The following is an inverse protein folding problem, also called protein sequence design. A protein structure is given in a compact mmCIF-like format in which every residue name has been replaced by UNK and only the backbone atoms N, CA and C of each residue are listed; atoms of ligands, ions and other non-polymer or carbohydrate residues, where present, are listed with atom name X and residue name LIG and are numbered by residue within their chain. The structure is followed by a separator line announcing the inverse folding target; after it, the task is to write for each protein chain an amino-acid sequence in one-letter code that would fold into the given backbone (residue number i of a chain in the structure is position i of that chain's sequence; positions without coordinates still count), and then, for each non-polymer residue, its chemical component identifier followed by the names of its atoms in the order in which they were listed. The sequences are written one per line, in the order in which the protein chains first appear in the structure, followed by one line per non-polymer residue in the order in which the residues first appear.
data_IF_880775441285
#
_entry.id   IF_880775441285
#
_cell.length_a   1.000
_cell.length_b   1.000
_cell.length_c   1.000
_cell.angle_alpha   90.00
_cell.angle_beta   90.00
_cell.angle_gamma   90.00
#
_symmetry.space_group_name_H-M   'P 1'
#
loop_
_entity.id
_entity.type
_entity.pdbx_description
1 polymer ?
#
# COMPACT_ATOMS: atom_id res chain seq x y z
N UNK A 1 22.84 22.33 -35.94
CA UNK A 1 23.02 21.59 -34.80
C UNK A 1 22.04 20.60 -34.55
N UNK A 2 22.27 19.16 -34.58
CA UNK A 2 21.53 18.11 -34.03
C UNK A 2 21.42 17.48 -32.91
N UNK A 3 20.72 18.09 -31.83
CA UNK A 3 21.11 17.59 -30.29
C UNK A 3 20.53 16.04 -30.64
N UNK A 4 21.30 15.25 -30.30
CA UNK A 4 21.23 13.95 -30.00
C UNK A 4 20.34 13.80 -28.79
N UNK A 5 19.84 13.85 -28.88
CA UNK A 5 18.13 12.75 -27.51
C UNK A 5 18.81 11.88 -27.67
N UNK A 6 19.80 11.58 -26.46
CA UNK A 6 20.41 10.37 -25.99
C UNK A 6 19.26 9.67 -25.19
N UNK A 7 18.69 9.13 -26.12
CA UNK A 7 17.01 7.94 -25.35
C UNK A 7 17.79 6.81 -24.49
N UNK A 8 17.63 7.15 -23.15
CA UNK A 8 18.24 6.47 -22.28
C UNK A 8 17.65 5.23 -22.47
N UNK A 9 18.36 4.03 -23.04
CA UNK A 9 18.12 2.94 -23.14
C UNK A 9 17.35 2.39 -24.55
N UNK A 10 18.08 2.14 -25.61
CA UNK A 10 17.82 1.40 -26.67
C UNK A 10 16.02 0.37 -26.69
N UNK A 11 15.65 0.54 -27.71
CA UNK A 11 14.38 -0.49 -27.21
C UNK A 11 14.96 -1.81 -27.11
N UNK A 12 14.43 -2.51 -26.08
CA UNK A 12 14.92 -3.80 -25.89
C UNK A 12 15.89 -4.25 -24.72
N UNK A 13 16.42 -2.91 -24.39
CA UNK A 13 17.27 -3.12 -22.62
C UNK A 13 16.37 -3.75 -21.27
N UNK A 14 16.79 -4.90 -20.80
CA UNK A 14 15.62 -5.13 -19.94
C UNK A 14 16.04 -3.60 -18.46
N UNK A 15 14.79 -3.06 -18.21
CA UNK A 15 14.93 -2.26 -17.46
C UNK A 15 15.17 -3.18 -16.29
N UNK A 16 15.59 -2.59 -15.01
CA UNK A 16 15.40 -3.59 -13.75
C UNK A 16 14.26 -3.43 -13.01
N UNK A 17 13.40 -4.29 -12.27
CA UNK A 17 12.09 -4.13 -11.98
C UNK A 17 11.75 -2.74 -11.18
N UNK A 18 12.85 -2.45 -10.25
CA UNK A 18 12.66 -1.13 -9.95
C UNK A 18 13.96 -0.41 -9.57
N UNK A 19 14.26 0.90 -10.05
CA UNK A 19 14.99 2.19 -9.40
C UNK A 19 14.61 3.46 -9.96
N UNK A 20 15.89 4.06 -9.06
CA UNK A 20 15.73 5.60 -9.31
C UNK A 20 16.51 6.56 -9.98
N UNK A 21 16.28 7.52 -10.76
CA UNK A 21 17.38 8.12 -11.67
C UNK A 21 17.25 9.48 -11.09
N UNK A 22 18.39 9.97 -10.06
CA UNK A 22 18.30 11.22 -9.34
C UNK A 22 18.74 12.06 -10.29
N UNK A 23 19.77 12.43 -10.93
CA UNK A 23 20.18 13.15 -12.16
C UNK A 23 19.86 12.50 -13.40
N UNK A 24 19.00 12.46 -14.70
CA UNK A 24 18.82 12.17 -15.61
C UNK A 24 19.86 12.84 -16.79
N UNK A 25 20.15 12.89 -17.76
CA UNK A 25 20.71 13.57 -18.35
C UNK A 25 19.34 14.90 -18.54
N UNK A 26 20.76 16.00 -19.52
CA UNK A 26 19.75 17.04 -19.15
C UNK A 26 18.45 17.68 -18.44
N UNK A 27 18.74 17.31 -17.13
CA UNK A 27 17.73 18.03 -16.16
C UNK A 27 19.19 18.71 -14.74
N UNK A 28 18.96 19.75 -14.49
CA UNK A 28 19.07 20.44 -13.40
C UNK A 28 19.13 19.16 -11.97
N UNK A 29 20.79 19.00 -11.11
CA UNK A 29 20.49 17.86 -10.15
C UNK A 29 19.52 18.36 -8.62
N UNK A 30 18.41 17.25 -8.80
CA UNK A 30 17.77 16.85 -7.62
C UNK A 30 18.15 17.60 -6.15
N UNK A 31 17.37 18.17 -5.15
CA UNK A 31 17.58 18.44 -4.06
C UNK A 31 16.61 17.41 -3.10
N UNK A 32 16.99 15.98 -3.06
CA UNK A 32 16.77 15.40 -1.99
C UNK A 32 15.49 14.66 -2.63
N UNK A 33 15.31 14.06 -4.08
CA UNK A 33 14.54 13.69 -4.38
C UNK A 33 15.05 12.83 -5.87
N UNK A 34 14.28 11.63 -6.43
CA UNK A 34 14.84 11.35 -7.77
C UNK A 34 14.01 11.74 -8.91
N UNK A 35 14.38 12.39 -10.10
CA UNK A 35 13.95 13.03 -11.14
C UNK A 35 12.78 12.15 -11.74
N UNK A 36 13.58 10.72 -11.78
CA UNK A 36 12.61 9.47 -12.24
C UNK A 36 12.65 8.39 -11.02
N UNK A 37 11.53 7.74 -10.70
CA UNK A 37 11.45 6.74 -10.12
C UNK A 37 10.46 5.37 -10.89
N UNK A 38 10.57 4.37 -10.71
CA UNK A 38 9.95 2.90 -11.19
C UNK A 38 9.69 1.81 -10.33
N UNK A 39 9.09 0.77 -10.62
CA UNK A 39 8.68 -0.27 -9.93
C UNK A 39 7.71 -1.03 -10.76
N UNK A 40 8.23 -2.33 -10.86
CA UNK A 40 7.00 -3.21 -11.35
C UNK A 40 6.63 -4.02 -10.44
N UNK A 41 4.38 -4.30 -10.06
CA UNK A 41 4.45 -5.21 -9.58
C UNK A 41 3.30 -4.45 -8.67
N UNK A 42 2.78 -4.73 -7.92
CA UNK A 42 1.68 -4.88 -7.09
C UNK A 42 1.98 -2.76 -6.40
N UNK A 43 0.78 -2.44 -7.35
CA UNK A 43 0.76 -0.87 -6.40
C UNK A 43 0.31 -0.96 -5.00
N UNK A 44 0.92 -0.13 -3.96
CA UNK A 44 0.17 0.55 -2.88
C UNK A 44 0.14 1.54 -3.19
N UNK A 45 -1.42 2.42 -3.20
CA UNK A 45 -1.33 3.72 -2.57
C UNK A 45 -1.78 3.96 -0.95
N UNK A 46 -0.75 5.30 -0.36
CA UNK A 46 -1.65 5.24 0.95
C UNK A 46 -1.72 6.83 0.41
N UNK A 47 -2.86 7.02 1.43
CA UNK A 47 -3.90 8.30 1.52
C UNK A 47 -2.77 8.93 2.52
N UNK A 48 -3.38 10.39 2.08
CA UNK A 48 -2.69 11.52 2.61
C UNK A 48 -3.22 11.15 4.23
N UNK A 49 -1.92 11.44 4.69
CA UNK A 49 -1.44 11.16 6.46
C UNK A 49 -1.31 12.70 6.95
N UNK A 50 -1.92 12.87 8.00
CA UNK A 50 -1.77 13.51 8.64
C UNK A 50 -1.12 13.17 10.31
N UNK A 51 -1.28 14.27 11.00
CA UNK A 51 -0.58 14.03 12.31
C UNK A 51 -1.47 13.53 13.83
N UNK A 52 -1.93 12.38 13.29
CA UNK A 52 -2.65 12.11 13.95
C UNK A 52 -2.62 10.75 14.81
N UNK A 53 -2.83 10.80 16.14
CA UNK A 53 -2.25 9.47 16.25
C UNK A 53 -3.65 8.11 16.90
N UNK A 54 -3.41 6.79 17.50
CA UNK A 54 -4.29 6.02 16.73
C UNK A 54 -5.65 6.05 17.61
N UNK A 55 -5.92 6.97 18.36
CA UNK A 55 -7.37 7.66 18.90
C UNK A 55 -7.71 8.72 17.98
N UNK A 56 -7.04 9.35 17.19
CA UNK A 56 -7.63 10.42 16.24
C UNK A 56 -7.65 11.74 16.80
N UNK A 57 -6.27 12.41 17.87
CA UNK A 57 -6.34 13.17 18.03
C UNK A 57 -4.82 13.58 17.38
N UNK A 58 -4.95 14.91 17.80
CA UNK A 58 -3.72 15.60 17.18
C UNK A 58 -2.14 15.53 17.68
N UNK A 59 -1.25 14.86 17.27
CA UNK A 59 -0.04 15.16 17.55
C UNK A 59 1.20 16.40 17.29
N UNK A 60 1.25 17.02 18.20
CA UNK A 60 2.20 18.64 17.72
C UNK A 60 1.47 19.40 17.83
N UNK A 61 0.58 20.13 18.40
CA UNK A 61 0.38 21.25 18.23
C UNK A 61 1.09 22.70 18.12
N UNK A 62 0.90 22.91 16.67
CA UNK A 62 1.76 24.29 16.62
C UNK A 62 3.56 23.67 16.13
N UNK A 63 4.01 22.51 16.33
CA UNK A 63 4.92 21.90 16.04
C UNK A 63 5.10 20.87 14.35
N UNK A 64 5.80 21.60 14.05
CA UNK A 64 5.75 21.34 12.62
C UNK A 64 6.72 19.61 12.85
N UNK A 65 7.71 19.90 13.72
CA UNK A 65 8.86 18.28 13.82
C UNK A 65 7.94 17.39 14.38
N UNK A 66 6.97 17.63 15.40
CA UNK A 66 6.48 16.25 16.05
C UNK A 66 5.20 16.14 14.60
N UNK A 67 5.14 17.04 14.53
CA UNK A 67 3.34 16.76 13.21
C UNK A 67 4.08 16.10 12.03
N UNK A 68 5.64 16.11 11.44
CA UNK A 68 6.02 15.19 10.39
C UNK A 68 6.41 14.06 11.31
N UNK A 69 6.63 14.22 12.11
CA UNK A 69 7.65 12.85 12.76
C UNK A 69 6.05 11.67 12.68
N UNK A 70 5.12 12.21 13.28
CA UNK A 70 3.75 11.32 13.43
C UNK A 70 3.26 10.84 12.18
N UNK A 71 3.28 11.72 11.37
CA UNK A 71 2.82 11.47 9.71
C UNK A 71 3.81 10.56 9.03
N UNK A 72 4.94 10.59 9.42
CA UNK A 72 6.03 9.43 8.38
C UNK A 72 5.66 8.19 9.24
N UNK A 73 5.46 8.43 10.82
CA UNK A 73 5.19 7.10 11.13
C UNK A 73 3.74 6.45 11.23
N UNK A 74 3.03 7.38 10.68
CA UNK A 74 1.49 6.75 10.09
C UNK A 74 1.67 6.46 8.64
N UNK A 75 2.21 6.90 8.16
CA UNK A 75 2.76 6.16 6.91
C UNK A 75 3.80 4.92 7.08
N UNK A 76 3.98 4.78 7.73
CA UNK A 76 5.19 3.30 7.84
C UNK A 76 3.81 1.95 8.65
N UNK A 77 2.96 2.67 9.36
CA UNK A 77 1.72 1.58 9.75
C UNK A 77 1.16 1.08 8.11
N UNK A 78 0.91 2.40 7.61
CA UNK A 78 -0.01 1.89 6.26
C UNK A 78 0.38 0.98 5.08
N UNK A 79 1.73 1.24 5.02
CA UNK A 79 2.98 0.21 4.39
C UNK A 79 3.20 -0.83 4.98
N UNK A 80 3.08 -1.18 5.64
CA UNK A 80 3.13 -2.22 6.93
C UNK A 80 1.64 -2.84 6.51
N UNK A 81 0.66 -2.54 6.87
CA UNK A 81 -0.84 -2.99 6.54
C UNK A 81 -0.56 -3.93 5.23
N UNK A 82 -0.42 -2.95 4.28
CA UNK A 82 0.13 -3.72 2.96
C UNK A 82 1.30 -4.94 2.74
N UNK A 83 2.10 -4.69 3.76
CA UNK A 83 3.04 -5.57 3.65
C UNK A 83 4.04 -5.12 3.02
N UNK A 84 4.54 -3.79 2.86
CA UNK A 84 5.35 -2.84 1.89
C UNK A 84 6.27 -2.31 3.30
N UNK A 85 7.47 -1.46 2.72
CA UNK A 85 8.30 -0.93 3.52
C UNK A 85 9.03 0.84 2.93
N UNK A 86 9.21 1.34 3.50
CA UNK A 86 9.77 2.93 3.08
C UNK A 86 10.51 2.27 1.62
N UNK A 87 11.29 1.36 1.75
CA UNK A 87 12.33 1.25 0.57
C UNK A 87 11.31 0.76 -0.93
N UNK A 88 10.23 0.36 -0.97
CA UNK A 88 9.04 0.07 -1.75
C UNK A 88 8.67 1.42 -2.43
N UNK A 89 8.89 2.62 -2.05
CA UNK A 89 8.07 3.89 -2.10
C UNK A 89 8.98 4.43 -3.52
N UNK A 90 7.80 4.72 -4.36
CA UNK A 90 8.17 5.10 -5.50
C UNK A 90 8.33 6.75 -5.68
N UNK A 91 7.24 7.34 -4.65
CA UNK A 91 6.55 8.33 -4.82
C UNK A 91 6.04 8.92 -3.66
N UNK A 92 6.46 10.59 -3.21
CA UNK A 92 5.84 11.28 -1.99
C UNK A 92 5.23 12.50 -2.70
N UNK A 93 4.72 12.74 -2.37
CA UNK A 93 3.54 14.23 -2.27
C UNK A 93 3.24 15.02 -0.79
N UNK A 94 4.09 15.90 -0.53
CA UNK A 94 4.38 16.76 0.70
C UNK A 94 2.91 18.07 0.13
N UNK A 95 2.42 18.60 1.25
CA UNK A 95 1.22 19.36 1.28
C UNK A 95 1.78 20.04 2.72
N UNK A 96 2.48 21.37 2.92
CA UNK A 96 2.65 22.11 3.68
C UNK A 96 1.70 23.20 3.40
N UNK A 97 1.47 24.04 4.84
CA UNK A 97 0.46 25.38 5.16
C UNK A 97 1.40 26.37 4.95
N UNK A 98 3.15 26.40 5.12
CA UNK A 98 3.88 27.40 5.16
C UNK A 98 5.53 26.68 5.14
N UNK A 99 6.04 27.32 4.11
CA UNK A 99 7.89 27.11 3.73
C UNK A 99 8.20 26.91 4.98
N UNK A 100 8.13 27.77 6.24
CA UNK A 100 8.75 26.86 7.25
C UNK A 100 8.99 25.59 7.79
N UNK A 101 7.84 24.87 7.05
CA UNK A 101 7.68 23.56 7.89
C UNK A 101 8.59 22.67 7.29
N UNK A 102 9.30 23.04 5.90
CA UNK A 102 9.87 22.71 4.75
C UNK A 102 11.21 21.91 5.50
N UNK A 103 11.86 22.10 6.48
CA UNK A 103 13.47 21.83 7.45
C UNK A 103 12.81 20.32 8.19
N UNK A 104 11.48 20.57 8.58
CA UNK A 104 10.74 19.05 9.93
C UNK A 104 10.67 18.61 8.82
N UNK A 105 9.84 18.90 7.76
CA UNK A 105 9.36 17.63 6.69
C UNK A 105 10.73 16.89 6.34
N UNK A 106 11.49 17.55 5.66
CA UNK A 106 13.11 17.28 5.39
C UNK A 106 13.43 15.79 6.00
N UNK A 107 13.89 16.13 7.35
CA UNK A 107 14.93 15.92 8.46
C UNK A 107 13.74 14.33 8.84
N UNK A 108 12.59 14.75 8.57
CA UNK A 108 11.98 13.64 9.23
C UNK A 108 11.17 12.22 7.73
N UNK A 109 11.55 12.88 6.69
CA UNK A 109 11.62 11.91 5.75
C UNK A 109 12.79 11.38 5.45
N UNK A 110 14.03 11.81 5.54
CA UNK A 110 15.15 11.52 5.67
C UNK A 110 16.23 10.64 6.82
N UNK A 111 15.41 10.40 8.05
CA UNK A 111 15.41 9.41 8.43
C UNK A 111 14.68 8.34 8.58
N UNK A 112 13.82 8.23 7.23
CA UNK A 112 13.34 6.97 7.22
C UNK A 112 13.28 6.20 5.59
N UNK A 113 14.13 7.30 4.90
CA UNK A 113 14.06 7.01 3.16
C UNK A 113 15.80 6.77 2.80
N UNK A 114 15.80 6.07 1.92
CA UNK A 114 17.36 6.10 1.42
C UNK A 114 17.51 6.89 0.74
N UNK A 115 18.54 8.21 1.22
CA UNK A 115 18.89 9.37 0.70
C UNK A 115 19.81 9.11 -0.58
N UNK A 116 20.45 8.21 -0.64
CA UNK A 116 21.06 8.03 -1.70
C UNK A 116 20.33 7.43 -3.20
N UNK A 117 19.50 7.09 -2.57
CA UNK A 117 18.03 6.78 -3.83
C UNK A 117 16.71 7.26 -3.48
N UNK A 118 16.41 8.28 -2.74
CA UNK A 118 15.19 8.66 -3.21
C UNK A 118 14.12 8.39 -3.88
N UNK A 119 12.72 8.19 -3.42
CA UNK A 119 11.44 8.90 -4.03
C UNK A 119 11.67 9.85 -4.81
N UNK A 120 10.81 9.57 -6.21
CA UNK A 120 10.38 10.86 -6.90
C UNK A 120 9.31 11.67 -5.50
N UNK A 121 9.54 13.05 -5.98
CA UNK A 121 8.98 14.03 -5.07
C UNK A 121 8.61 14.99 -5.68
N UNK A 122 6.86 15.67 -4.61
CA UNK A 122 6.59 17.32 -5.13
C UNK A 122 6.04 18.13 -4.01
N UNK A 123 6.19 19.07 -3.68
CA UNK A 123 6.01 19.65 -2.63
C UNK A 123 5.47 21.16 -3.01
N UNK A 124 3.95 20.85 -2.31
CA UNK A 124 3.64 22.24 -2.57
C UNK A 124 3.06 23.08 -1.38
N UNK A 125 2.38 24.60 -0.90
CA UNK A 125 2.65 25.04 0.05
C UNK A 125 0.61 25.44 -0.22
N UNK A 126 0.37 24.52 0.58
CA UNK A 126 -1.06 24.72 0.29
C UNK A 126 -1.94 26.00 1.05
N UNK A 127 -3.21 26.40 0.69
CA UNK A 127 -3.72 27.48 1.53
C UNK A 127 -4.15 27.00 2.72
N UNK A 128 -4.35 25.79 2.79
CA UNK A 128 -5.26 25.26 4.23
C UNK A 128 -5.05 23.52 4.19
N UNK A 129 -5.22 22.65 4.89
CA UNK A 129 -5.41 21.30 5.60
C UNK A 129 -7.07 21.33 5.96
N UNK A 130 -7.34 19.98 6.17
CA UNK A 130 -8.52 19.32 6.30
C UNK A 130 -8.75 20.18 7.93
N UNK A 131 -8.19 20.26 8.73
CA UNK A 131 -8.21 21.53 9.77
C UNK A 131 -7.28 22.46 9.92
N UNK A 132 -7.24 23.25 10.74
CA UNK A 132 -6.02 24.54 10.86
C UNK A 132 -4.87 23.93 11.59
N UNK A 133 -5.66 23.17 12.66
CA UNK A 133 -4.63 22.93 13.51
C UNK A 133 -3.30 21.76 12.79
N UNK A 134 -3.44 21.54 11.68
CA UNK A 134 -2.82 20.53 10.85
C UNK A 134 -1.53 21.53 9.86
N UNK A 135 -0.09 21.38 10.03
CA UNK A 135 0.80 22.17 9.54
C UNK A 135 1.28 21.14 8.13
N UNK A 136 1.18 19.80 8.26
CA UNK A 136 2.28 18.70 7.25
C UNK A 136 0.74 17.40 6.85
N UNK A 137 0.65 17.36 5.68
CA UNK A 137 0.20 16.20 5.04
C UNK A 137 0.80 15.75 4.20
N UNK A 138 0.97 13.98 4.11
CA UNK A 138 1.83 13.40 2.99
C UNK A 138 1.43 11.86 2.94
N UNK A 139 1.36 11.96 0.93
CA UNK A 139 0.73 10.57 0.77
C UNK A 139 1.87 10.18 -0.14
N UNK A 140 1.99 9.03 -0.36
CA UNK A 140 2.93 8.27 -0.76
C UNK A 140 2.50 7.12 -2.15
N UNK A 141 3.16 6.53 -2.77
CA UNK A 141 3.03 5.45 -3.56
C UNK A 141 4.11 4.19 -3.30
N UNK A 142 4.12 3.04 -3.66
CA UNK A 142 4.66 2.62 -3.39
C UNK A 142 4.61 1.13 -4.23
N UNK A 143 5.44 0.68 -4.82
CA UNK A 143 5.29 -0.74 -5.52
C UNK A 143 6.13 -2.09 -5.26
N UNK A 144 5.48 -2.77 -4.96
CA UNK A 144 5.78 -3.93 -4.12
C UNK A 144 6.28 -5.16 -5.97
N UNK A 145 6.87 -6.37 -5.62
CA UNK A 145 7.24 -7.10 -6.50
C UNK A 145 5.56 -8.01 -6.24
N UNK A 146 4.97 -8.26 -7.90
CA UNK A 146 4.89 -9.66 -7.78
C UNK A 146 4.81 -10.20 -6.86
N UNK A 147 4.49 -11.62 -6.21
CA UNK A 147 4.45 -12.48 -5.42
C UNK A 147 5.12 -13.48 -6.18
N UNK A 148 6.10 -14.44 -6.61
CA UNK A 148 6.69 -15.71 -7.42
C UNK A 148 5.23 -15.94 -7.87
N UNK A 149 5.05 -16.57 -8.85
CA UNK A 149 3.57 -17.42 -9.19
C UNK A 149 3.63 -18.50 -8.13
N UNK A 150 2.98 -18.80 -7.28
CA UNK A 150 3.00 -19.99 -6.38
C UNK A 150 2.76 -21.55 -7.49
N UNK A 151 3.84 -21.94 -7.34
CA UNK A 151 4.06 -23.06 -8.52
C UNK A 151 3.03 -24.15 -8.19
N UNK A 152 1.82 -23.75 -9.05
CA UNK A 152 0.80 -24.81 -9.50
C UNK A 152 0.75 -25.48 -8.64
N UNK A 153 -0.03 -25.33 -7.16
CA UNK A 153 0.11 -26.58 -6.46
C UNK A 153 -1.69 -27.47 -7.01
N UNK A 154 -0.62 -28.94 -7.66
CA UNK A 154 -1.88 -29.61 -8.10
C UNK A 154 -3.15 -29.51 -7.69
N UNK A 155 -4.31 -29.86 -8.40
CA UNK A 155 -5.64 -29.55 -7.89
C UNK A 155 -5.61 -30.98 -7.18
N UNK A 156 -6.22 -30.13 -5.77
CA UNK A 156 -6.26 -31.34 -4.90
C UNK A 156 -7.40 -32.63 -4.86
N UNK A 157 -7.03 -34.24 -5.43
CA UNK A 157 -7.45 -35.05 -6.08
C UNK A 157 -8.94 -34.86 -5.26
N UNK A 158 -10.01 -35.59 -5.98
CA UNK A 158 -11.02 -35.21 -5.12
C UNK A 158 -11.80 -36.06 -4.47
N UNK A 159 -11.67 -35.72 -2.58
CA UNK A 159 -12.22 -36.70 -1.53
C UNK A 159 -12.76 -37.74 -2.45
N UNK A 160 -12.59 -38.92 -1.99
CA UNK A 160 -13.18 -40.37 -2.20
C UNK A 160 -14.51 -40.52 -1.31
N UNK A 161 -15.50 -40.93 -2.07
CA UNK A 161 -16.88 -41.04 -1.25
C UNK A 161 -16.79 -41.91 -0.84
N UNK A 162 -17.36 -41.72 0.66
CA UNK A 162 -17.34 -43.23 1.46
C UNK A 162 -18.58 -43.77 1.29
N UNK A 163 -18.91 -44.86 0.70
CA UNK A 163 -20.09 -45.53 0.18
C UNK A 163 -19.95 -46.80 1.27
N UNK A 164 -20.75 -46.53 2.04
CA UNK A 164 -21.97 -47.30 3.48
C UNK A 164 -22.98 -48.09 2.44
N UNK A 165 -22.94 -48.42 2.05
CA UNK A 165 -24.21 -49.95 1.70
C UNK A 165 -24.36 -50.36 2.42
N UNK A 166 -26.00 -50.34 2.93
CA UNK A 166 -26.83 -51.58 2.94
C UNK A 166 -27.98 -51.66 3.28
N UNK A 167 -28.23 -53.02 2.21
CA UNK A 167 -29.55 -53.68 2.13
C UNK A 167 -30.93 -53.70 2.56
N UNK A 168 -32.07 -53.62 1.90
CA UNK A 168 -33.47 -53.18 2.41
C UNK A 168 -33.92 -54.70 2.98
N UNK A 169 -34.68 -54.87 3.99
CA UNK A 169 -35.54 -56.23 4.29
C UNK A 169 -36.87 -55.82 4.11
N UNK A 170 -37.54 -57.09 3.09
CA UNK A 170 -38.60 -56.87 2.97
C UNK A 170 -39.90 -57.04 3.40
N UNK A 171 -41.17 -56.69 3.92
CA UNK A 171 -42.44 -56.76 4.30
C UNK A 171 -42.80 -58.27 5.31
N UNK A 172 -43.80 -58.09 5.85
CA UNK A 172 -45.30 -58.27 5.75
C UNK A 172 -45.97 -58.45 7.05
N UNK A 173 -47.24 -57.87 7.56
CA UNK A 173 -48.49 -58.27 7.93
C UNK A 173 -48.58 -58.06 9.58
N UNK A 174 -49.56 -57.37 9.98
CA UNK A 174 -50.80 -57.94 10.37
C UNK A 174 -51.01 -56.42 11.77
N UNK A 175 -52.78 -56.38 11.43
CA UNK A 175 -53.58 -56.12 11.72
C UNK A 175 -53.79 -56.12 13.11
N UNK A 176 -55.23 -55.26 13.27
CA UNK A 176 -56.49 -55.33 14.73
C UNK A 176 -56.02 -53.89 14.79
N UNK A 177 -57.00 -53.07 15.91
CA UNK A 177 -58.35 -52.61 15.75
C UNK A 177 -58.77 -51.07 16.14
N UNK A 178 -59.54 -50.87 15.84
CA UNK A 178 -60.77 -49.82 16.78
C UNK A 178 -60.68 -48.76 17.72
N UNK A 179 -60.97 -47.38 18.34
CA UNK A 179 -62.33 -46.92 17.94
C UNK A 179 -62.40 -45.56 18.04
N UNK A 180 -62.85 -44.62 17.62
CA UNK A 180 -62.64 -43.15 17.45
C UNK A 180 -63.64 -42.67 19.33
N UNK A 181 -63.14 -41.20 19.84
CA UNK A 181 -63.98 -40.92 20.56
C UNK A 181 -64.00 -39.38 20.30
N UNK A 182 -65.41 -39.20 20.25
CA UNK A 182 -66.31 -37.88 19.73
C UNK A 182 -66.00 -37.28 21.38
N UNK A 183 -66.29 -36.15 22.16
CA UNK A 183 -67.36 -35.47 21.29
C UNK A 183 -66.88 -34.12 22.55
N UNK A 184 -67.86 -32.52 21.92
CA UNK A 184 -67.47 -31.45 23.23
C UNK A 184 -67.39 -30.32 22.16
#
# INVERSE_FOLDING_TARGET
MSDSFQTPNAPGTPVAPSGHLVAPAGLAPGNGYSHVSWGTGRVVAVSGQLALDESGALVGPGDPDAQAGQVFENIRRALAAAGAEFTDVIKLNFYITDTAYLPALRAARDAVIDTANPPASSAVVVAGLIRPEFLVEVDALAVLPLPAPEAATAPEAPATAVAAANTPATATTQATAATPGAVG
#
